data_IF_378315091746
#
_entry.id   IF_378315091746
#
_cell.length_a   1.000
_cell.length_b   1.000
_cell.length_c   1.000
_cell.angle_alpha   90.00
_cell.angle_beta   90.00
_cell.angle_gamma   90.00
#
_symmetry.space_group_name_H-M   'P 1'
#
loop_
_entity.id
_entity.type
_entity.pdbx_description
1 polymer ?
#
# COMPACT_ATOMS: atom_id res chain seq x y z
N UNK A 1 -6.86 -0.74 21.63
CA UNK A 1 -6.14 -0.08 20.46
C UNK A 1 -7.10 1.34 20.67
N UNK A 2 -6.68 2.19 20.29
CA UNK A 2 -6.87 3.40 19.63
C UNK A 2 -8.55 2.98 18.38
N UNK A 3 -9.52 3.27 18.62
CA UNK A 3 -10.45 2.60 18.27
C UNK A 3 -10.19 2.94 16.65
N UNK A 4 -9.83 3.81 16.48
CA UNK A 4 -9.16 4.47 14.73
C UNK A 4 -8.79 3.26 14.10
N UNK A 5 -7.96 2.66 14.17
CA UNK A 5 -7.06 1.63 14.41
C UNK A 5 -7.89 0.25 14.11
N UNK A 6 -8.46 -0.05 14.80
CA UNK A 6 -9.17 -1.67 15.03
C UNK A 6 -9.68 -2.01 13.74
N UNK A 7 -10.55 -0.98 13.14
CA UNK A 7 -11.01 -1.86 11.61
C UNK A 7 -9.71 -2.25 10.56
N UNK A 8 -8.98 -0.62 10.84
CA UNK A 8 -7.71 -1.60 9.66
C UNK A 8 -7.20 -2.76 10.33
N UNK A 9 -6.56 -3.19 11.44
CA UNK A 9 -6.20 -4.12 11.87
C UNK A 9 -7.02 -5.42 11.47
N UNK A 10 -8.32 -5.56 12.15
CA UNK A 10 -9.41 -6.24 11.72
C UNK A 10 -9.69 -6.62 9.89
N UNK A 11 -9.44 -5.78 9.22
CA UNK A 11 -9.35 -5.59 7.72
C UNK A 11 -8.36 -6.84 7.91
N UNK A 12 -6.63 -6.49 8.20
CA UNK A 12 -5.58 -6.92 7.62
C UNK A 12 -5.34 -8.20 8.46
N UNK A 13 -6.10 -8.46 9.26
CA UNK A 13 -5.96 -10.20 9.78
C UNK A 13 -6.94 -10.85 8.87
N UNK A 14 -8.05 -10.36 8.70
CA UNK A 14 -9.26 -11.00 7.46
C UNK A 14 -8.49 -11.61 6.00
N UNK A 15 -7.78 -10.85 5.55
CA UNK A 15 -7.12 -10.12 4.58
C UNK A 15 -5.79 -11.52 4.17
N UNK A 16 -5.01 -11.65 4.96
CA UNK A 16 -4.39 -11.88 5.61
C UNK A 16 -4.59 -14.06 5.55
N UNK A 17 -5.46 -14.55 6.44
CA UNK A 17 -6.11 -15.33 7.10
C UNK A 17 -7.25 -15.87 5.67
N UNK A 18 -7.09 -15.33 4.66
CA UNK A 18 -8.45 -15.46 3.53
C UNK A 18 -7.52 -16.31 3.17
N UNK A 19 -8.51 -17.39 2.37
CA UNK A 19 -7.76 -18.17 0.79
C UNK A 19 -7.65 -17.36 -0.44
N UNK A 20 -7.81 -16.19 -0.42
CA UNK A 20 -7.73 -15.61 -1.71
C UNK A 20 -6.48 -15.73 -2.43
N UNK A 21 -6.32 -15.32 -3.62
CA UNK A 21 -5.18 -15.59 -4.52
C UNK A 21 -4.28 -14.19 -4.20
N UNK A 22 -2.82 -14.56 -4.24
CA UNK A 22 -2.30 -13.65 -3.86
C UNK A 22 -2.01 -11.94 -4.18
N UNK A 23 -2.62 -11.75 -5.79
CA UNK A 23 -2.99 -10.31 -5.69
C UNK A 23 -4.30 -9.92 -5.60
N UNK A 24 -5.28 -10.90 -5.26
CA UNK A 24 -6.76 -10.38 -4.44
C UNK A 24 -6.02 -10.14 -3.15
N UNK A 25 -5.49 -10.68 -2.28
CA UNK A 25 -5.06 -10.14 -1.43
C UNK A 25 -4.52 -9.21 -0.77
N UNK A 26 -3.57 -8.54 -1.59
CA UNK A 26 -2.75 -7.49 -1.68
C UNK A 26 -4.00 -6.42 -2.15
N UNK A 27 -5.04 -6.79 -2.91
CA UNK A 27 -5.82 -5.88 -3.28
C UNK A 27 -6.91 -5.24 -2.08
N UNK A 28 -7.25 -6.33 -1.61
CA UNK A 28 -8.38 -6.20 -0.69
C UNK A 28 -7.70 -5.46 0.74
N UNK A 29 -6.07 -5.81 0.93
CA UNK A 29 -5.09 -5.39 2.16
C UNK A 29 -5.29 -3.98 2.30
N UNK A 30 -5.36 -3.34 0.67
CA UNK A 30 -5.32 -1.70 0.34
C UNK A 30 -6.81 -1.32 0.39
N UNK A 31 -7.34 -2.03 -0.35
CA UNK A 31 -8.95 -1.28 -0.85
C UNK A 31 -9.89 -1.18 0.43
N UNK A 32 -9.80 -2.19 1.32
CA UNK A 32 -10.85 -2.21 2.15
C UNK A 32 -10.43 -1.08 3.43
N UNK A 33 -9.19 -0.68 3.79
CA UNK A 33 -8.69 0.35 4.09
C UNK A 33 -8.74 1.86 3.91
N UNK A 34 -8.54 1.39 2.97
CA UNK A 34 -9.10 3.11 1.87
C UNK A 34 -10.23 3.38 1.94
N UNK A 35 -11.29 2.58 1.80
CA UNK A 35 -12.78 3.16 1.89
C UNK A 35 -13.08 2.99 3.24
N UNK A 36 -12.63 2.43 3.95
CA UNK A 36 -12.91 2.95 5.71
C UNK A 36 -12.23 4.48 5.96
N UNK A 37 -11.13 4.70 5.61
CA UNK A 37 -10.59 6.30 5.69
C UNK A 37 -11.43 7.13 4.73
N UNK A 38 -11.75 7.02 3.33
CA UNK A 38 -12.76 7.67 2.18
C UNK A 38 -14.04 7.66 3.15
N UNK A 39 -14.60 6.82 3.71
CA UNK A 39 -16.24 7.05 4.02
C UNK A 39 -15.94 7.85 5.22
N UNK A 40 -14.91 7.83 6.63
CA UNK A 40 -14.22 8.58 7.46
C UNK A 40 -14.11 9.96 6.76
N UNK A 41 -13.47 10.31 5.87
CA UNK A 41 -13.32 11.50 4.97
C UNK A 41 -14.83 12.48 4.44
N UNK A 42 -15.20 11.41 3.67
CA UNK A 42 -16.19 12.10 3.15
C UNK A 42 -17.56 12.59 4.22
N UNK A 43 -18.63 11.51 5.19
CA UNK A 43 -18.70 11.80 6.74
C UNK A 43 -18.40 13.61 6.94
N UNK A 44 -17.21 13.86 7.25
CA UNK A 44 -16.96 14.77 7.96
C UNK A 44 -14.95 15.35 7.64
N UNK A 45 -15.01 16.15 6.31
CA UNK A 45 -13.49 16.71 5.65
C UNK A 45 -12.71 16.99 7.31
N UNK A 46 -13.57 17.76 8.43
CA UNK A 46 -12.45 19.26 8.48
C UNK A 46 -12.68 17.95 10.15
N UNK A 47 -13.60 17.07 10.62
CA UNK A 47 -13.17 16.09 11.45
C UNK A 47 -11.94 15.46 11.26
N UNK A 48 -11.85 14.71 10.41
CA UNK A 48 -10.72 13.94 9.31
C UNK A 48 -9.31 14.74 9.20
N UNK A 49 -9.40 15.33 9.42
CA UNK A 49 -8.13 16.62 9.14
C UNK A 49 -7.76 16.81 10.52
N UNK A 50 -8.27 16.57 11.38
CA UNK A 50 -7.83 17.31 12.99
C UNK A 50 -7.43 15.79 13.55
N UNK A 51 -8.31 14.92 12.81
CA UNK A 51 -7.71 13.57 13.59
C UNK A 51 -6.50 13.16 12.96
N UNK A 52 -6.25 13.47 11.13
CA UNK A 52 -4.60 13.37 11.14
C UNK A 52 -3.74 14.11 11.38
N UNK A 53 -3.88 15.38 12.14
CA UNK A 53 -3.33 16.17 12.66
C UNK A 53 -3.29 15.35 13.75
N UNK A 54 -4.06 14.62 15.28
CA UNK A 54 -3.69 14.30 15.85
C UNK A 54 -2.90 13.04 15.82
N UNK A 55 -3.27 12.18 14.99
CA UNK A 55 -2.45 11.14 14.97
C UNK A 55 -0.83 11.28 14.49
N UNK A 56 -0.86 12.22 13.70
CA UNK A 56 1.09 13.01 13.93
C UNK A 56 1.50 13.05 14.74
N UNK A 57 0.75 13.77 15.70
CA UNK A 57 1.26 14.38 17.25
C UNK A 57 1.50 12.85 18.07
N UNK A 58 0.77 11.67 17.23
CA UNK A 58 1.00 10.81 18.39
C UNK A 58 2.01 9.59 17.73
N UNK A 59 2.90 10.07 17.58
CA UNK A 59 4.01 9.68 16.28
C UNK A 59 4.59 8.02 16.84
N UNK A 60 4.55 7.49 18.25
CA UNK A 60 4.58 6.39 18.93
C UNK A 60 4.03 5.03 18.23
N UNK A 61 2.24 5.79 18.36
CA UNK A 61 1.18 4.92 18.44
C UNK A 61 1.46 3.99 16.62
N UNK A 62 1.34 5.51 15.70
CA UNK A 62 1.56 5.56 14.68
C UNK A 62 2.34 4.68 14.05
N UNK A 63 3.38 5.03 14.78
CA UNK A 63 4.72 3.70 14.21
C UNK A 63 4.41 2.52 14.60
N UNK A 64 3.79 2.21 15.59
CA UNK A 64 3.67 0.91 15.95
C UNK A 64 2.16 0.11 14.80
N UNK A 65 1.56 0.96 14.66
CA UNK A 65 0.29 0.93 13.89
C UNK A 65 0.96 0.58 12.32
N UNK A 66 1.83 1.09 11.62
CA UNK A 66 2.73 1.29 10.68
C UNK A 66 3.25 0.22 10.27
N UNK A 67 4.43 -0.55 11.23
CA UNK A 67 5.38 -1.65 11.67
C UNK A 67 4.20 -3.06 11.39
N UNK A 68 2.98 -2.78 12.01
CA UNK A 68 2.17 -3.89 11.84
C UNK A 68 1.70 -4.18 10.59
N UNK A 69 0.84 -3.30 10.08
CA UNK A 69 0.79 -3.02 8.84
C UNK A 69 1.65 -3.79 7.49
N UNK A 70 3.18 -3.63 7.76
CA UNK A 70 4.23 -3.92 7.37
C UNK A 70 4.85 -5.56 7.46
N UNK A 71 4.47 -5.51 8.64
CA UNK A 71 4.83 -6.83 9.03
C UNK A 71 3.60 -8.22 8.36
N UNK A 72 2.08 -7.75 8.30
CA UNK A 72 1.39 -8.59 7.41
C UNK A 72 1.68 -8.22 5.92
N UNK A 73 2.17 -7.10 5.08
CA UNK A 73 2.19 -6.70 3.55
C UNK A 73 3.33 -7.75 3.63
N UNK A 74 4.35 -8.06 4.36
CA UNK A 74 5.65 -9.02 4.29
C UNK A 74 5.21 -10.35 3.83
N UNK A 75 4.00 -10.80 5.07
CA UNK A 75 3.67 -12.25 4.63
C UNK A 75 2.74 -11.97 3.58
N UNK A 76 2.34 -10.97 2.99
CA UNK A 76 1.43 -11.41 1.36
C UNK A 76 2.33 -11.62 0.28
N UNK A 77 3.65 -10.39 0.65
CA UNK A 77 4.78 -10.42 -0.20
C UNK A 77 5.39 -11.94 -0.34
N UNK A 78 5.67 -12.89 0.85
CA UNK A 78 6.22 -13.79 1.18
C UNK A 78 5.03 -15.17 0.19
N UNK A 79 3.91 -14.54 0.63
CA UNK A 79 2.85 -15.69 -0.39
C UNK A 79 2.78 -15.90 -1.86
N UNK A 80 3.16 -14.14 -2.17
CA UNK A 80 3.48 -14.13 -3.44
C UNK A 80 4.69 -14.20 -4.30
N UNK A 81 5.64 -14.36 -3.67
CA UNK A 81 7.11 -14.98 -4.15
C UNK A 81 7.20 -16.38 -4.02
N UNK A 82 6.14 -17.06 -3.54
CA UNK A 82 6.22 -18.55 -3.23
C UNK A 82 5.26 -19.01 -4.38
N UNK A 83 4.14 -18.39 -4.56
CA UNK A 83 3.31 -18.29 -5.61
C UNK A 83 4.09 -18.03 -7.56
N UNK A 84 5.23 -17.55 -7.17
CA UNK A 84 6.09 -17.22 -8.56
C UNK A 84 6.52 -15.59 -8.95
N UNK A 85 5.88 -14.73 -7.84
CA UNK A 85 5.51 -13.14 -8.12
C UNK A 85 6.93 -12.97 -7.48
N UNK A 86 7.31 -11.72 -7.94
CA UNK A 86 8.52 -10.72 -7.44
C UNK A 86 9.83 -11.23 -7.23
N UNK A 87 9.98 -11.74 -8.58
CA UNK A 87 11.44 -12.56 -9.22
C UNK A 87 12.77 -12.05 -8.49
N UNK A 88 13.50 -12.33 -7.83
CA UNK A 88 14.99 -11.70 -7.60
C UNK A 88 14.38 -10.62 -6.69
N UNK A 89 13.64 -10.08 -6.48
CA UNK A 89 13.95 -9.34 -5.29
C UNK A 89 13.66 -9.81 -3.54
N UNK A 90 14.27 -9.16 -2.70
CA UNK A 90 13.84 -9.70 -1.35
C UNK A 90 12.67 -8.74 -0.60
N UNK A 91 12.46 -9.82 0.57
CA UNK A 91 11.01 -8.95 1.01
C UNK A 91 10.65 -7.35 1.29
N UNK A 92 11.86 -6.84 1.94
CA UNK A 92 11.94 -5.98 2.87
C UNK A 92 12.43 -4.69 1.08
N UNK A 93 12.82 -4.89 0.20
CA UNK A 93 13.02 -4.01 -1.11
C UNK A 93 11.57 -3.83 -1.07
N UNK A 94 11.14 -5.55 -1.90
CA UNK A 94 9.55 -5.49 -2.68
C UNK A 94 8.91 -4.16 -1.86
N UNK A 95 8.44 -4.77 -0.29
CA UNK A 95 8.05 -4.46 0.39
C UNK A 95 8.11 -2.29 0.57
N UNK A 96 9.07 -2.35 0.51
CA UNK A 96 9.24 -0.95 -0.07
C UNK A 96 9.27 0.15 -1.36
N UNK A 97 8.89 -0.85 -2.21
CA UNK A 97 8.80 -0.71 -3.80
C UNK A 97 7.07 -0.19 -3.72
N UNK A 98 6.40 -1.64 -2.93
CA UNK A 98 5.19 -1.56 -3.11
C UNK A 98 4.71 -0.56 -1.82
N UNK A 99 5.17 -0.29 -0.86
CA UNK A 99 4.12 0.89 -0.51
C UNK A 99 4.34 2.67 -0.86
N UNK A 100 5.52 2.31 -1.93
CA UNK A 100 5.32 3.93 -2.82
C UNK A 100 4.70 3.80 -3.87
N UNK A 101 4.95 2.40 -4.61
CA UNK A 101 3.30 2.84 -5.65
C UNK A 101 1.86 2.74 -5.51
N UNK A 102 1.52 2.12 -3.87
CA UNK A 102 0.14 2.37 -2.93
C UNK A 102 0.21 3.61 -2.52
N UNK A 103 1.00 4.31 -2.36
CA UNK A 103 1.16 5.64 -1.01
C UNK A 103 0.14 6.19 -1.03
N UNK A 104 -0.70 6.58 -2.30
CA UNK A 104 -2.35 7.69 -2.18
C UNK A 104 -3.20 6.67 -2.03
N UNK A 105 -3.11 5.81 -1.59
CA UNK A 105 -4.40 4.75 -0.80
C UNK A 105 -3.95 4.41 0.48
N UNK A 106 -2.43 4.34 1.16
CA UNK A 106 -2.54 4.13 2.11
C UNK A 106 -1.95 5.54 3.34
N UNK A 107 -1.99 6.61 2.78
CA UNK A 107 -1.70 7.56 3.58
C UNK A 107 -2.97 8.38 3.91
N UNK A 108 -3.73 8.49 5.23
CA UNK A 108 -4.54 9.26 5.03
C UNK A 108 -4.82 10.69 4.78
N UNK A 109 -3.79 11.60 4.67
CA UNK A 109 -3.59 13.02 4.62
C UNK A 109 -3.81 13.17 2.75
N UNK A 110 -3.52 11.87 1.78
CA UNK A 110 -3.41 12.23 0.67
C UNK A 110 -5.27 12.82 0.12
N UNK A 111 -6.29 11.71 1.54
CA UNK A 111 -7.50 12.07 0.82
C UNK A 111 -7.76 13.87 1.03
N UNK A 112 -7.06 14.54 1.83
CA UNK A 112 -7.57 16.22 1.94
C UNK A 112 -7.57 16.58 0.80
N UNK A 113 -6.07 16.09 -0.03
CA UNK A 113 -5.65 16.35 -1.31
C UNK A 113 -6.03 16.15 -2.77
N UNK A 114 -6.35 14.78 -2.66
CA UNK A 114 -6.96 14.78 -4.14
C UNK A 114 -7.88 13.13 -4.22
N UNK A 115 -8.48 13.07 -3.28
CA UNK A 115 -9.97 11.78 -2.68
C UNK A 115 -10.42 11.46 -4.19
N UNK A 116 -10.95 12.62 -5.07
CA UNK A 116 -11.90 12.83 -6.13
C UNK A 116 -10.86 11.56 -7.26
N UNK A 117 -9.99 11.85 -7.46
CA UNK A 117 -8.95 10.81 -8.28
C UNK A 117 -8.78 9.86 -7.69
N UNK A 118 -8.87 9.69 -6.84
CA UNK A 118 -8.79 8.18 -6.01
C UNK A 118 -9.99 7.02 -6.03
N UNK A 119 -9.45 6.09 -6.75
CA UNK A 119 -10.79 4.76 -6.48
C UNK A 119 -10.58 3.72 -6.39
N UNK A 120 -11.00 2.64 -6.28
CA UNK A 120 -10.70 1.32 -6.45
C UNK A 120 -10.38 0.28 -7.83
N UNK A 121 -11.49 0.95 -8.77
CA UNK A 121 -10.89 0.77 -10.04
C UNK A 121 -9.28 1.26 -10.53
N UNK A 122 -8.73 2.31 -9.66
CA UNK A 122 -7.62 2.26 -10.34
C UNK A 122 -6.22 1.83 -9.18
N UNK A 123 -6.88 1.56 -7.84
CA UNK A 123 -5.92 0.87 -7.34
C UNK A 123 -5.85 -0.72 -7.62
N UNK A 124 -6.89 -1.80 -8.36
CA UNK A 124 -6.97 -2.74 -8.89
C UNK A 124 -5.69 -2.07 -9.92
N UNK A 125 -5.63 -1.80 -10.88
CA UNK A 125 -4.85 -1.34 -12.07
C UNK A 125 -3.20 -1.57 -11.26
N UNK A 126 -3.50 -0.38 -10.14
CA UNK A 126 -1.74 -0.77 -9.67
C UNK A 126 -1.15 -1.72 -9.14
N UNK A 127 -2.64 -2.52 -8.43
CA UNK A 127 -1.61 -4.13 -7.91
C UNK A 127 -1.53 -4.87 -8.82
N UNK A 128 -2.77 -4.96 -10.41
CA UNK A 128 -2.22 -5.87 -11.53
C UNK A 128 -0.72 -5.39 -11.95
N UNK A 129 -0.44 -3.94 -12.73
CA UNK A 129 0.87 -3.61 -12.25
C UNK A 129 1.76 -4.09 -11.87
N UNK A 130 1.71 -3.90 -10.53
CA UNK A 130 2.55 -4.46 -9.44
C UNK A 130 3.10 -6.12 -9.46
N UNK A 131 1.76 -7.10 -9.95
CA UNK A 131 1.74 -8.23 -9.97
C UNK A 131 2.83 -8.89 -11.53
N UNK A 132 1.99 -7.91 -12.21
CA UNK A 132 2.81 -8.23 -13.40
C UNK A 132 4.23 -7.66 -14.14
N UNK A 133 4.74 -6.67 -13.23
CA UNK A 133 6.14 -5.94 -13.67
C UNK A 133 6.72 -5.59 -12.74
N UNK A 134 6.63 -5.85 -11.38
CA UNK A 134 7.50 -5.97 -10.18
C UNK A 134 8.63 -6.96 -10.25
N UNK A 135 9.53 -6.89 -10.36
CA UNK A 135 11.14 -8.04 -10.20
C UNK A 135 12.24 -7.16 -9.80
N UNK A 136 13.35 -7.89 -10.03
CA UNK A 136 14.90 -7.14 -9.97
C UNK A 136 15.59 -7.03 -11.24
N UNK A 137 14.86 -7.48 -12.07
CA UNK A 137 15.09 -7.63 -13.59
C UNK A 137 15.48 -5.90 -13.92
N UNK A 138 16.23 -5.78 -14.92
CA UNK A 138 16.17 -3.95 -15.43
C UNK A 138 15.44 -3.98 -16.45
N UNK A 139 14.37 -3.45 -16.15
CA UNK A 139 13.73 -3.36 -17.16
C UNK A 139 13.67 -2.23 -18.40
N UNK A 140 14.76 -1.32 -18.22
CA UNK A 140 15.49 -0.07 -19.08
C UNK A 140 15.36 1.31 -18.67
N UNK A 141 14.26 1.40 -17.64
CA UNK A 141 14.09 2.49 -16.83
C UNK A 141 15.09 3.35 -16.73
N UNK A 142 16.45 2.78 -16.41
CA UNK A 142 17.82 3.50 -15.76
C UNK A 142 18.61 4.02 -17.03
N UNK A 143 18.10 3.65 -18.45
CA UNK A 143 18.40 3.89 -19.60
C UNK A 143 19.88 3.02 -19.78
N UNK A 144 20.45 2.65 -21.03
CA UNK A 144 21.18 1.84 -21.27
C UNK A 144 22.48 2.74 -21.34
N UNK A 145 23.86 2.76 -20.49
CA UNK A 145 24.71 3.20 -20.15
C UNK A 145 25.42 3.73 -21.37
N UNK A 146 24.62 4.18 -22.60
CA UNK A 146 25.87 4.55 -23.68
C UNK A 146 24.85 6.33 -24.35
N UNK A 147 25.39 6.78 -23.91
CA UNK A 147 25.19 8.39 -23.99
C UNK A 147 26.64 8.95 -24.89
N UNK A 148 26.23 7.94 -26.46
CA UNK A 148 26.80 8.03 -27.47
C UNK A 148 27.23 9.54 -27.63
N UNK A 149 28.49 9.93 -27.21
CA UNK A 149 28.91 11.17 -27.57
C UNK A 149 28.77 11.03 -29.11
N UNK A 150 27.97 11.83 -29.74
CA UNK A 150 28.65 12.27 -31.33
C UNK A 150 29.81 12.99 -31.52
N UNK A 151 30.83 12.09 -32.02
CA UNK A 151 32.17 12.68 -32.23
C UNK A 151 31.66 13.36 -34.10
#
# INVERSE_FOLDING_TARGET
MELWFEPHVAIMEEVVSSDLPSNRKMYEFFARRFAVNRERYRADPIAFARMCEAGAARFERARGFVDLADHYLSELIAQAQHDGYFAGLEIDQCLSLINQMVSSYTIPDGLIYIEERLNEDKLARIIDTIFIGLSSEDGGARGVNTLRIAT
#
